data_IF_638192712763
#
_entry.id   IF_638192712763
#
_cell.length_a   1.000
_cell.length_b   1.000
_cell.length_c   1.000
_cell.angle_alpha   90.00
_cell.angle_beta   90.00
_cell.angle_gamma   90.00
#
_symmetry.space_group_name_H-M   'P 1'
#
loop_
_entity.id
_entity.type
_entity.pdbx_description
1 polymer ?
#
# COMPACT_ATOMS: atom_id res chain seq x y z
N UNK A 1 -5.01 20.61 -3.50
CA UNK A 1 -4.34 19.23 -4.14
C UNK A 1 -3.71 19.13 -5.15
N UNK A 2 -3.23 20.16 -6.05
CA UNK A 2 -1.94 19.38 -6.74
C UNK A 2 -0.43 19.30 -5.85
N UNK A 3 -0.61 19.89 -5.02
CA UNK A 3 0.65 20.24 -3.96
C UNK A 3 0.71 18.67 -3.63
N UNK A 4 -0.22 18.30 -3.24
CA UNK A 4 -0.47 17.08 -2.72
C UNK A 4 -0.02 16.02 -2.99
N UNK A 5 -0.55 15.95 -4.63
CA UNK A 5 -0.45 14.50 -5.74
C UNK A 5 1.02 14.75 -5.81
N UNK A 6 1.54 16.45 -6.04
CA UNK A 6 3.06 15.95 -6.70
C UNK A 6 4.33 15.51 -5.41
N UNK A 7 3.26 15.59 -4.26
CA UNK A 7 4.01 15.19 -3.12
C UNK A 7 4.20 13.64 -2.63
N UNK A 8 2.54 13.37 -3.13
CA UNK A 8 2.42 11.92 -2.55
C UNK A 8 2.63 10.72 -3.66
N UNK A 9 2.36 10.98 -4.82
CA UNK A 9 2.50 9.64 -5.76
C UNK A 9 3.95 9.59 -5.66
N UNK A 10 5.22 10.43 -5.72
CA UNK A 10 7.09 9.97 -6.11
C UNK A 10 6.85 9.20 -4.22
N UNK A 11 6.79 9.42 -3.82
CA UNK A 11 6.82 9.54 -2.00
C UNK A 11 6.13 8.15 -1.78
N UNK A 12 4.77 7.74 -1.92
CA UNK A 12 4.48 6.08 -2.42
C UNK A 12 5.22 5.45 -3.23
N UNK A 13 5.64 5.63 -4.43
CA UNK A 13 6.50 4.95 -5.43
C UNK A 13 7.56 4.46 -4.33
N UNK A 14 8.34 5.75 -4.62
CA UNK A 14 9.40 5.37 -3.62
C UNK A 14 9.81 3.87 -1.92
N UNK A 15 8.43 4.69 -1.31
CA UNK A 15 8.15 4.05 -0.47
C UNK A 15 7.93 2.14 -0.44
N UNK A 16 7.06 2.11 -1.81
CA UNK A 16 6.78 0.71 -2.31
C UNK A 16 8.52 0.08 -3.02
N UNK A 17 9.15 0.69 -3.37
CA UNK A 17 10.59 0.34 -4.29
C UNK A 17 11.14 0.11 -3.39
N UNK A 18 11.70 0.71 -1.92
CA UNK A 18 12.06 0.56 -0.78
C UNK A 18 11.80 -0.41 0.01
N UNK A 19 10.28 -0.59 0.32
CA UNK A 19 9.89 -1.97 1.10
C UNK A 19 10.21 -2.99 -0.18
N UNK A 20 10.11 -3.29 -1.30
CA UNK A 20 10.44 -4.32 -2.14
C UNK A 20 11.54 -4.35 -1.83
N UNK A 21 12.65 -3.82 -2.34
CA UNK A 21 14.41 -3.94 -2.09
C UNK A 21 14.46 -4.43 -0.44
N UNK A 22 13.78 -4.17 0.09
CA UNK A 22 14.32 -4.13 1.39
C UNK A 22 13.53 -5.79 2.39
N UNK A 23 12.49 -6.23 1.60
CA UNK A 23 11.85 -7.46 1.85
C UNK A 23 12.61 -8.60 0.92
N UNK A 24 13.22 -8.06 -0.13
CA UNK A 24 14.12 -8.75 -1.05
C UNK A 24 15.55 -9.23 -0.21
N UNK A 25 15.72 -8.02 0.22
CA UNK A 25 17.30 -8.38 1.07
C UNK A 25 17.35 -8.89 2.29
N UNK A 26 15.79 -9.14 2.52
CA UNK A 26 15.78 -10.46 3.88
C UNK A 26 15.36 -11.42 3.39
N UNK A 27 15.53 -11.77 2.19
CA UNK A 27 14.83 -12.99 1.42
C UNK A 27 13.37 -13.38 2.56
N UNK A 28 12.58 -12.41 2.32
CA UNK A 28 11.03 -12.78 3.01
C UNK A 28 10.22 -12.99 2.15
N UNK A 29 10.59 -12.46 0.98
CA UNK A 29 9.52 -12.31 -0.26
C UNK A 29 9.86 -13.73 -1.19
N UNK A 30 8.41 -14.06 -1.65
CA UNK A 30 8.81 -15.10 -2.89
C UNK A 30 9.29 -13.56 -4.15
N UNK A 31 10.81 -13.85 -4.94
CA UNK A 31 11.21 -13.52 -5.97
C UNK A 31 10.81 -14.03 -7.21
N UNK A 32 9.30 -12.39 -7.84
CA UNK A 32 9.02 -12.53 -8.65
C UNK A 32 9.58 -11.96 -9.84
N UNK A 33 10.21 -12.57 -10.93
CA UNK A 33 10.99 -11.66 -11.85
C UNK A 33 9.62 -11.20 -13.09
N UNK A 34 9.15 -10.19 -12.45
CA UNK A 34 8.42 -9.37 -13.13
C UNK A 34 9.10 -8.31 -14.41
N UNK A 35 8.68 -8.23 -15.48
CA UNK A 35 9.60 -6.97 -16.27
C UNK A 35 9.51 -5.56 -15.12
N UNK A 36 10.47 -4.88 -15.32
CA UNK A 36 10.51 -3.38 -14.28
C UNK A 36 9.40 -2.57 -15.08
N UNK A 37 9.10 -2.70 -16.00
CA UNK A 37 7.91 -1.57 -16.75
C UNK A 37 6.51 -2.19 -16.24
N UNK A 38 6.11 -3.32 -16.09
CA UNK A 38 4.65 -3.65 -15.19
C UNK A 38 5.09 -3.85 -13.47
N UNK A 39 6.16 -4.03 -13.14
CA UNK A 39 6.74 -4.02 -11.58
C UNK A 39 6.46 -2.02 -11.23
N UNK A 40 7.02 -1.09 -12.17
CA UNK A 40 6.74 0.20 -11.89
C UNK A 40 5.14 0.51 -12.19
N UNK A 41 4.73 -0.12 -13.46
CA UNK A 41 3.45 0.22 -13.59
C UNK A 41 2.32 0.20 -12.57
N UNK A 42 2.49 -1.15 -11.82
CA UNK A 42 1.67 -1.74 -10.57
C UNK A 42 1.60 -0.69 -9.24
N UNK A 43 3.13 -0.06 -9.24
CA UNK A 43 2.84 0.70 -7.85
C UNK A 43 2.89 2.36 -8.64
N UNK A 44 2.68 2.09 -9.60
CA UNK A 44 2.09 3.95 -10.17
C UNK A 44 0.60 3.58 -9.22
N UNK A 45 -0.09 2.52 -9.95
CA UNK A 45 -1.85 2.36 -10.15
C UNK A 45 -2.24 2.55 -8.89
N UNK A 46 -1.00 1.40 -7.82
CA UNK A 46 -1.73 1.24 -6.71
C UNK A 46 -1.44 2.42 -5.65
N UNK A 47 -0.56 3.63 -5.94
CA UNK A 47 0.06 4.85 -5.51
C UNK A 47 -1.35 6.05 -5.35
N UNK A 48 -1.51 5.57 -6.55
CA UNK A 48 -2.91 6.30 -7.41
C UNK A 48 -4.40 6.00 -6.89
N UNK A 49 -4.26 4.38 -6.56
CA UNK A 49 -5.93 4.03 -5.65
C UNK A 49 -5.62 4.35 -4.30
N UNK A 50 -4.68 3.95 -3.84
CA UNK A 50 -4.20 4.70 -2.24
C UNK A 50 -4.33 6.15 -1.99
N UNK A 51 -4.37 6.81 -2.78
CA UNK A 51 -4.44 8.26 -2.77
C UNK A 51 -5.84 8.91 -3.28
N UNK A 52 -6.65 8.53 -4.24
CA UNK A 52 -8.06 7.86 -4.14
C UNK A 52 -8.95 7.61 -3.18
N UNK A 53 -8.61 6.41 -2.42
CA UNK A 53 -9.05 5.88 -1.49
C UNK A 53 -9.10 6.95 0.20
N UNK A 54 -8.03 7.70 -0.19
CA UNK A 54 -7.69 8.39 1.34
C UNK A 54 -8.45 9.70 0.90
N UNK A 55 -8.51 10.47 -0.21
CA UNK A 55 -9.22 10.99 -0.52
C UNK A 55 -10.96 10.91 -0.83
N UNK A 56 -11.11 10.00 -0.74
CA UNK A 56 -12.39 9.73 -1.12
C UNK A 56 -13.50 9.73 1.09
N UNK A 57 -12.55 9.34 1.53
CA UNK A 57 -12.42 8.83 2.84
C UNK A 57 -12.70 10.08 3.25
N UNK A 58 -11.64 10.52 3.20
CA UNK A 58 -11.58 11.88 3.98
C UNK A 58 -12.43 13.24 3.74
N UNK A 59 -12.51 12.60 2.13
CA UNK A 59 -14.12 13.80 1.76
C UNK A 59 -15.40 14.06 2.48
N UNK A 60 -15.74 12.55 3.36
CA UNK A 60 -16.56 12.16 3.87
C UNK A 60 -16.91 12.35 5.13
N UNK A 61 -16.02 13.52 5.49
CA UNK A 61 -15.98 14.15 7.13
C UNK A 61 -15.14 13.30 8.41
N UNK A 62 -14.72 12.20 7.64
CA UNK A 62 -13.83 10.88 9.10
C UNK A 62 -12.72 11.45 9.62
N UNK A 63 -12.33 11.53 10.97
CA UNK A 63 -11.12 11.89 11.36
C UNK A 63 -10.01 11.42 10.41
N UNK A 64 -8.93 11.96 9.97
CA UNK A 64 -7.96 12.45 9.29
C UNK A 64 -7.05 10.99 9.23
N UNK A 65 -6.65 10.72 10.39
CA UNK A 65 -6.08 9.19 11.01
C UNK A 65 -6.92 7.83 10.36
N UNK A 66 -8.25 7.73 10.97
CA UNK A 66 -9.28 6.69 10.64
C UNK A 66 -9.11 6.67 9.44
N UNK A 67 -9.21 8.12 8.39
CA UNK A 67 -9.71 7.74 7.05
C UNK A 67 -8.37 7.16 6.31
N UNK A 68 -7.45 7.36 6.82
CA UNK A 68 -5.87 6.96 6.06
C UNK A 68 -5.83 5.63 6.41
N UNK A 69 -5.91 5.00 7.58
CA UNK A 69 -5.57 3.43 7.89
C UNK A 69 -6.71 3.31 7.57
N UNK A 70 -8.07 3.54 7.68
CA UNK A 70 -9.06 2.37 7.66
C UNK A 70 -8.97 2.30 5.88
N UNK A 71 -8.46 3.70 5.24
CA UNK A 71 -8.44 3.10 3.46
C UNK A 71 -7.48 2.36 3.13
N UNK A 72 -6.51 2.75 4.10
CA UNK A 72 -5.38 1.69 3.47
C UNK A 72 -5.66 0.69 3.74
N UNK A 73 -6.19 -0.08 5.11
CA UNK A 73 -6.76 -1.73 5.63
C UNK A 73 -7.68 -1.97 4.89
N UNK A 74 -8.62 -1.06 3.89
CA UNK A 74 -9.34 -1.66 3.07
C UNK A 74 -8.68 -2.32 1.76
N UNK A 75 -7.39 -1.17 1.27
CA UNK A 75 -6.94 -1.30 0.19
C UNK A 75 -6.32 -2.88 0.13
N UNK A 76 -5.59 -3.04 1.45
CA UNK A 76 -5.24 -4.18 1.52
C UNK A 76 -5.88 -5.19 1.56
N UNK A 77 -7.38 -5.45 2.46
CA UNK A 77 -8.00 -6.11 1.95
C UNK A 77 -7.94 -6.84 0.72
N UNK A 78 -8.65 -6.23 -0.21
CA UNK A 78 -9.07 -6.19 -1.39
C UNK A 78 -7.86 -5.91 -2.54
N UNK A 79 -6.64 -5.86 -2.21
CA UNK A 79 -5.50 -6.65 -2.87
C UNK A 79 -5.07 -7.80 -3.05
N UNK A 80 -6.18 -8.63 -2.40
CA UNK A 80 -5.90 -10.13 -2.08
C UNK A 80 -5.44 -10.78 -1.38
N UNK A 81 -4.44 -10.38 -0.25
CA UNK A 81 -4.02 -10.83 0.80
C UNK A 81 -5.26 -11.99 1.39
N UNK A 82 -6.29 -11.41 1.38
CA UNK A 82 -7.42 -12.40 1.71
C UNK A 82 -7.66 -13.89 0.91
N UNK A 83 -7.69 -13.24 -0.35
CA UNK A 83 -8.20 -14.50 -1.37
C UNK A 83 -6.49 -15.10 -1.22
N UNK A 84 -5.51 -14.81 -1.48
CA UNK A 84 -4.29 -15.85 -1.36
C UNK A 84 -4.26 -16.34 -0.31
N UNK A 85 -4.72 -16.27 1.21
CA UNK A 85 -4.50 -16.54 2.61
C UNK A 85 -5.88 -17.88 2.23
N UNK A 86 -7.00 -17.29 1.77
CA UNK A 86 -8.01 -18.42 1.53
C UNK A 86 -7.71 -19.46 0.85
N UNK A 87 -6.92 -19.27 -0.35
CA UNK A 87 -6.44 -20.22 -1.41
C UNK A 87 -5.82 -21.27 -0.66
N UNK A 88 -4.36 -21.06 -0.30
CA UNK A 88 -3.87 -21.53 0.59
C UNK A 88 -4.16 -22.21 1.70
N UNK A 89 -5.35 -21.83 2.42
CA UNK A 89 -6.44 -22.90 3.30
C UNK A 89 -6.84 -23.92 2.96
N UNK A 90 -7.72 -23.13 1.82
CA UNK A 90 -8.57 -24.60 0.93
C UNK A 90 -7.68 -25.58 -0.04
N UNK A 91 -6.42 -25.34 -0.44
CA UNK A 91 -5.93 -25.74 -0.64
C UNK A 91 -5.05 -27.01 -0.02
N UNK A 92 -4.72 -26.49 1.19
CA UNK A 92 -3.30 -27.06 2.48
C UNK A 92 -2.34 -27.21 2.16
N UNK A 93 -2.18 -25.76 1.46
CA UNK A 93 -0.41 -25.49 1.08
C UNK A 93 0.28 -25.42 2.16
N UNK A 94 1.53 -25.35 2.71
CA UNK A 94 2.31 -24.52 3.85
C UNK A 94 1.73 -22.89 3.95
N UNK A 95 1.35 -22.82 5.10
CA UNK A 95 1.18 -21.28 5.37
C UNK A 95 2.60 -20.42 5.07
N UNK A 96 3.52 -20.51 4.92
CA UNK A 96 4.77 -19.68 4.22
C UNK A 96 4.84 -20.23 3.02
N UNK A 97 5.37 -19.50 2.25
CA UNK A 97 5.62 -17.66 2.98
C UNK A 97 4.29 -16.88 2.74
N UNK A 98 3.45 -17.20 2.02
CA UNK A 98 2.40 -16.44 1.77
C UNK A 98 2.05 -15.63 3.14
N UNK A 99 2.20 -16.27 4.48
CA UNK A 99 1.77 -15.33 5.56
C UNK A 99 2.93 -14.22 5.78
N UNK A 100 4.20 -14.04 5.15
CA UNK A 100 4.83 -13.33 5.41
C UNK A 100 4.67 -12.42 4.25
N UNK A 101 4.52 -13.06 2.93
CA UNK A 101 4.11 -11.77 2.11
C UNK A 101 2.55 -10.84 2.76
N UNK A 102 1.69 -11.30 3.21
CA UNK A 102 0.33 -10.74 3.44
C UNK A 102 0.90 -9.96 4.76
N UNK A 103 1.92 -10.28 5.72
CA UNK A 103 1.80 -9.40 6.98
C UNK A 103 2.94 -8.17 6.06
N UNK A 104 3.75 -8.65 5.61
CA UNK A 104 4.58 -7.98 4.85
C UNK A 104 3.73 -6.32 4.26
N UNK A 105 2.90 -6.94 3.43
CA UNK A 105 1.79 -5.99 2.83
C UNK A 105 1.02 -5.30 3.96
N UNK A 106 0.58 -6.08 4.58
CA UNK A 106 0.04 -4.77 5.22
C UNK A 106 0.87 -3.75 6.38
N UNK A 107 2.15 -3.80 6.93
CA UNK A 107 3.19 -2.83 6.87
C UNK A 107 2.98 -2.21 6.30
N UNK A 108 3.44 -1.90 4.92
CA UNK A 108 3.31 -1.56 3.89
C UNK A 108 2.58 -0.40 3.85
N UNK A 109 1.60 -1.05 3.73
CA UNK A 109 0.07 -0.27 3.12
C UNK A 109 0.07 0.89 4.33
N UNK A 110 0.33 0.51 5.99
CA UNK A 110 0.21 1.54 6.83
C UNK A 110 1.27 2.32 6.82
N UNK A 111 2.38 2.00 6.58
CA UNK A 111 3.39 3.11 6.19
C UNK A 111 2.86 3.88 5.19
N UNK A 112 2.28 3.59 4.42
CA UNK A 112 1.92 4.47 2.66
C UNK A 112 0.85 5.07 3.33
N UNK A 113 -0.26 4.50 4.33
CA UNK A 113 -1.39 5.71 5.03
C UNK A 113 -0.61 6.82 6.22
N UNK A 114 0.15 6.88 6.79
CA UNK A 114 0.67 7.30 7.57
C UNK A 114 1.82 8.39 6.89
N UNK A 115 2.33 8.13 5.74
CA UNK A 115 3.23 8.99 4.98
C UNK A 115 1.74 9.90 4.10
N UNK A 116 0.88 9.39 3.52
CA UNK A 116 -0.63 10.27 2.87
C UNK A 116 -1.44 11.41 3.80
N UNK A 117 -1.22 10.78 5.14
CA UNK A 117 -1.32 12.18 6.16
C UNK A 117 -0.24 12.88 6.48
N UNK A 118 0.79 12.87 6.39
CA UNK A 118 1.92 13.74 7.07
C UNK A 118 2.09 14.88 5.54
N UNK A 119 1.58 13.88 4.81
CA UNK A 119 1.58 14.83 2.92
C UNK A 119 0.73 15.30 2.81
N UNK A 120 0.01 15.23 3.33
CA UNK A 120 -1.90 16.08 3.48
C UNK A 120 -1.36 17.42 4.18
N UNK A 121 -0.96 17.00 5.30
CA UNK A 121 -0.79 18.53 6.44
C UNK A 121 0.17 19.52 5.77
N UNK A 122 1.62 18.44 5.48
CA UNK A 122 2.66 19.43 4.38
C UNK A 122 2.02 20.16 3.31
N UNK A 123 0.87 19.60 2.45
CA UNK A 123 0.50 20.18 1.38
C UNK A 123 -0.45 21.12 1.65
N UNK A 124 -1.10 21.81 2.99
CA UNK A 124 -2.23 22.34 3.24
C UNK A 124 -3.40 21.75 2.90
N UNK A 125 -3.38 20.33 2.54
CA UNK A 125 -4.59 19.91 2.25
C UNK A 125 -6.06 19.93 3.03
N UNK A 126 -5.78 20.68 4.62
CA UNK A 126 -6.45 20.59 5.21
C UNK A 126 -6.52 22.02 5.64
N UNK A 127 -6.09 23.21 5.23
CA UNK A 127 -6.57 24.08 4.79
C UNK A 127 -7.39 24.66 3.46
#
# INVERSE_FOLDING_TARGET
>A
MLRFLLLALPSLVLTMAMFYFGWDYLGLGASVDLPPIVLFSSWLLESLGLIVAFLLIRGRGRGRWLAAIGGAWLAWVFRGPLLVLTLVGAARLPREPWWNAALGWFGLYTVCALLLVVVAERSGLDR
#
